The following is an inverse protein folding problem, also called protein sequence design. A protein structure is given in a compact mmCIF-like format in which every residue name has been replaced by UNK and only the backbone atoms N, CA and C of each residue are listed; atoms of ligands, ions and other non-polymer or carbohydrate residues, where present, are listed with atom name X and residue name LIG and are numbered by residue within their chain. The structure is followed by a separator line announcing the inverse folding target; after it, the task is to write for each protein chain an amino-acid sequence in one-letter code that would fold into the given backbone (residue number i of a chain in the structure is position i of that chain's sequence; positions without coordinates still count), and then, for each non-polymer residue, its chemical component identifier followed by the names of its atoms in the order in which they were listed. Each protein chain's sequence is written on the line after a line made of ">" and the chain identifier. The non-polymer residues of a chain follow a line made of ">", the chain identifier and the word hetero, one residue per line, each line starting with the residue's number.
data_IF_160463391033
#
_entry.id   IF_160463391033
#
_cell.length_a   1.000
_cell.length_b   1.000
_cell.length_c   1.000
_cell.angle_alpha   90.00
_cell.angle_beta   90.00
_cell.angle_gamma   90.00
#
_symmetry.space_group_name_H-M   'P 1'
#
loop_
_entity.id
_entity.type
_entity.pdbx_description
1 polymer ?
#
# COMPACT_ATOMS: atom_id res chain seq x y z
N UNK A 1 -20.20 3.84 10.39
CA UNK A 1 -20.54 4.92 9.32
C UNK A 1 -18.83 5.54 9.43
N UNK A 2 -18.11 5.92 10.75
CA UNK A 2 -16.89 6.79 10.52
C UNK A 2 -15.54 5.87 10.26
N UNK A 3 -15.64 4.64 11.30
CA UNK A 3 -14.31 3.78 10.89
C UNK A 3 -14.59 3.70 9.50
N UNK A 4 -16.12 3.65 8.57
CA UNK A 4 -15.74 2.89 7.14
C UNK A 4 -14.99 4.15 5.89
N UNK A 5 -15.65 5.77 6.73
CA UNK A 5 -15.09 7.06 5.58
C UNK A 5 -13.84 6.80 5.94
N UNK A 6 -13.54 6.83 7.15
CA UNK A 6 -12.08 6.86 7.65
C UNK A 6 -11.01 5.52 7.07
N UNK A 7 -11.83 4.60 6.76
CA UNK A 7 -10.58 3.50 5.91
C UNK A 7 -10.95 3.88 4.45
N UNK A 8 -11.72 4.20 3.85
CA UNK A 8 -11.90 5.09 2.52
C UNK A 8 -10.75 6.33 2.60
N UNK A 9 -10.84 7.43 3.58
CA UNK A 9 -9.81 8.29 3.13
C UNK A 9 -8.57 7.66 3.15
N UNK A 10 -7.89 6.80 3.95
CA UNK A 10 -6.89 6.34 3.83
C UNK A 10 -6.52 5.51 2.61
N UNK A 11 -7.23 4.86 1.93
CA UNK A 11 -7.13 4.02 0.54
C UNK A 11 -7.12 5.29 -0.14
N UNK A 12 -7.51 6.05 -0.44
CA UNK A 12 -7.44 7.53 -1.34
C UNK A 12 -6.32 8.02 -1.39
N UNK A 13 -5.67 8.14 0.34
CA UNK A 13 -4.15 8.62 0.48
C UNK A 13 -3.37 8.04 -0.33
N UNK A 14 -3.45 6.66 0.05
CA UNK A 14 -2.64 5.95 -0.63
C UNK A 14 -2.81 5.54 -2.53
N UNK A 15 -3.69 5.54 -2.79
CA UNK A 15 -3.90 5.84 -4.10
C UNK A 15 -3.76 7.02 -4.59
N UNK A 16 -3.46 7.92 -4.16
CA UNK A 16 -3.19 9.12 -4.59
C UNK A 16 -1.76 9.67 -4.32
N UNK A 17 -1.29 8.60 -3.65
CA UNK A 17 0.08 8.48 -3.27
C UNK A 17 0.85 9.76 -2.28
N UNK A 18 -0.24 10.38 -1.74
CA UNK A 18 -0.24 10.94 -0.40
C UNK A 18 0.20 10.14 1.08
N UNK A 19 -0.35 9.12 1.17
CA UNK A 19 0.69 8.00 2.15
C UNK A 19 1.28 6.80 1.25
N UNK A 20 2.58 6.26 1.56
CA UNK A 20 3.17 5.62 0.74
C UNK A 20 2.76 3.77 1.74
N UNK A 21 2.86 2.97 0.94
CA UNK A 21 2.45 1.61 1.24
C UNK A 21 3.94 1.24 2.19
N UNK A 22 3.80 0.78 3.11
CA UNK A 22 5.12 -0.08 3.68
C UNK A 22 5.11 -1.71 3.53
N UNK A 23 6.70 -1.76 3.08
CA UNK A 23 7.01 -2.95 2.86
C UNK A 23 7.98 -3.62 4.04
N UNK A 24 7.55 -4.68 4.52
CA UNK A 24 8.15 -5.53 5.25
C UNK A 24 10.04 -5.45 5.52
N UNK A 25 10.43 -5.82 4.21
CA UNK A 25 11.81 -5.83 4.11
C UNK A 25 12.82 -4.64 3.85
N UNK A 26 11.97 -3.32 3.53
CA UNK A 26 12.63 -2.34 2.53
C UNK A 26 12.58 -1.16 4.18
N UNK A 27 11.42 -0.63 4.25
CA UNK A 27 11.18 0.00 4.85
C UNK A 27 11.60 0.20 5.97
N UNK A 28 11.91 -0.78 7.11
CA UNK A 28 12.74 -0.46 8.04
C UNK A 28 14.20 -0.34 8.54
N UNK A 29 14.76 -0.45 6.83
CA UNK A 29 16.29 -0.06 6.72
C UNK A 29 16.53 1.26 6.17
N UNK A 30 15.61 1.55 5.18
CA UNK A 30 15.69 2.66 4.17
C UNK A 30 14.66 3.51 4.65
N UNK A 31 13.16 3.87 5.79
CA UNK A 31 12.69 4.83 5.51
C UNK A 31 11.58 4.98 4.42
N UNK A 32 11.98 4.09 3.30
CA UNK A 32 11.27 4.40 2.03
C UNK A 32 10.02 3.18 1.75
N UNK A 33 8.58 3.55 1.55
CA UNK A 33 7.74 3.10 1.09
C UNK A 33 7.18 3.06 -0.05
N UNK A 34 5.94 2.16 -0.61
CA UNK A 34 5.51 1.87 -1.94
C UNK A 34 4.50 3.21 -2.30
N UNK A 35 5.03 4.30 -3.94
CA UNK A 35 4.24 4.48 -4.12
C UNK A 35 3.10 3.74 -4.89
N UNK A 36 1.68 3.95 -4.39
CA UNK A 36 0.97 3.36 -5.09
C UNK A 36 0.11 4.02 -6.25
N UNK A 37 -0.25 5.16 -6.13
CA UNK A 37 -0.16 6.11 -7.20
C UNK A 37 0.69 5.43 -8.63
N UNK A 38 2.14 5.73 -8.35
CA UNK A 38 2.99 5.43 -9.47
C UNK A 38 2.82 3.95 -9.64
N UNK A 39 2.62 2.79 -8.84
CA UNK A 39 2.40 1.69 -9.09
C UNK A 39 1.30 1.54 -10.51
N UNK A 40 -0.20 1.95 -10.28
CA UNK A 40 -1.21 2.17 -11.03
C UNK A 40 -0.94 2.94 -12.35
N UNK A 41 -0.34 3.89 -12.19
CA UNK A 41 0.19 4.83 -13.22
C UNK A 41 0.85 4.13 -13.88
N UNK A 42 2.24 3.63 -13.73
CA UNK A 42 3.14 3.26 -14.78
C UNK A 42 3.66 2.20 -14.55
N UNK A 43 2.12 0.89 -14.34
CA UNK A 43 2.71 -0.41 -13.87
C UNK A 43 4.15 -1.00 -14.77
N UNK A 44 4.95 -1.40 -14.20
CA UNK A 44 5.91 -2.29 -14.74
C UNK A 44 5.11 -3.93 -14.92
N UNK A 45 6.15 -5.10 -15.27
CA UNK A 45 5.75 -6.42 -14.96
C UNK A 45 5.53 -6.26 -13.85
N UNK A 46 4.25 -7.25 -13.97
CA UNK A 46 3.99 -7.43 -12.36
C UNK A 46 4.55 -8.81 -11.83
N UNK A 47 5.48 -8.94 -11.18
CA UNK A 47 5.73 -10.59 -10.56
C UNK A 47 5.73 -10.70 -8.95
N UNK A 48 4.93 -11.51 -8.68
CA UNK A 48 3.97 -11.44 -7.21
C UNK A 48 5.50 -11.67 -6.07
N UNK A 49 6.79 -12.48 -6.78
CA UNK A 49 7.88 -13.45 -6.23
C UNK A 49 8.76 -12.04 -6.03
N UNK A 50 9.11 -11.31 -6.96
CA UNK A 50 9.76 -10.18 -7.21
C UNK A 50 9.18 -9.01 -6.47
N UNK A 51 7.95 -9.45 -6.31
CA UNK A 51 7.31 -8.01 -5.16
C UNK A 51 7.19 -7.92 -3.78
N UNK A 52 7.04 -9.56 -3.49
CA UNK A 52 7.59 -9.87 -1.97
C UNK A 52 9.06 -9.37 -1.63
N UNK A 53 9.61 -9.91 -2.59
CA UNK A 53 11.15 -9.88 -2.11
C UNK A 53 12.01 -8.80 -2.52
N UNK A 54 11.30 -7.72 -3.10
CA UNK A 54 11.88 -6.16 -3.17
C UNK A 54 11.90 -5.99 -4.66
N UNK A 55 12.59 -6.64 -5.52
CA UNK A 55 13.30 -6.14 -6.92
C UNK A 55 12.08 -5.72 -7.38
N UNK A 56 10.86 -5.95 -7.39
CA UNK A 56 9.92 -5.48 -8.46
C UNK A 56 8.87 -4.47 -8.18
N UNK A 57 9.39 -4.06 -6.36
CA UNK A 57 8.92 -2.45 -5.89
C UNK A 57 9.88 -1.53 -6.43
N UNK A 58 11.12 -1.98 -6.77
CA UNK A 58 12.24 -1.19 -6.58
C UNK A 58 11.75 0.41 -7.47
N UNK A 59 11.18 0.48 -8.46
CA UNK A 59 10.92 1.46 -9.52
C UNK A 59 9.62 2.60 -8.67
N UNK A 60 9.05 1.61 -7.28
CA UNK A 60 7.85 2.86 -7.01
C UNK A 60 8.48 3.07 -5.50
N UNK A 61 9.78 3.16 -5.16
CA UNK A 61 10.17 3.56 -4.09
C UNK A 61 10.04 4.92 -3.72
N UNK A 62 9.52 5.67 -2.61
CA UNK A 62 9.94 6.64 -2.67
C UNK A 62 9.83 6.85 -0.69
N UNK A 63 10.20 8.61 -0.70
CA UNK A 63 10.38 8.95 0.67
C UNK A 63 9.44 9.44 0.89
N UNK A 64 8.74 9.57 2.08
CA UNK A 64 7.24 10.22 2.26
C UNK A 64 6.45 9.39 3.49
N UNK A 65 5.65 10.13 3.38
CA UNK A 65 4.79 10.02 5.00
C UNK A 65 4.02 8.43 4.72
N UNK A 66 4.46 7.30 5.33
CA UNK A 66 4.05 6.15 5.49
C UNK A 66 2.83 5.77 6.47
N UNK A 67 2.28 4.22 6.08
CA UNK A 67 0.80 4.29 6.42
C UNK A 67 1.42 3.58 7.57
N UNK A 68 0.84 3.89 9.03
CA UNK A 68 1.86 3.62 10.11
C UNK A 68 0.57 1.72 10.54
N UNK A 69 1.10 1.50 11.49
CA UNK A 69 0.41 -0.10 11.75
C UNK A 69 -0.57 -0.42 12.19
N UNK A 70 -1.09 0.98 12.67
CA UNK A 70 -2.69 1.52 13.51
C UNK A 70 -3.55 1.50 12.59
N UNK A 71 -3.09 2.21 11.49
CA UNK A 71 -3.62 2.68 10.35
C UNK A 71 -3.80 1.28 9.29
N UNK A 72 -2.71 0.50 9.43
CA UNK A 72 -3.21 -0.50 8.36
C UNK A 72 -4.42 -1.39 9.15
N UNK A 73 -3.99 -1.89 10.16
CA UNK A 73 -4.67 -2.41 10.94
C UNK A 73 -6.21 -2.10 11.55
N UNK A 74 -6.44 -0.91 11.47
CA UNK A 74 -8.19 -0.67 11.19
C UNK A 74 -8.53 -0.98 10.07
N UNK A 75 -7.66 -0.44 8.90
CA UNK A 75 -8.25 -0.91 7.57
C UNK A 75 -8.37 -2.49 7.32
N UNK A 76 -7.79 -3.10 7.59
CA UNK A 76 -7.88 -4.70 8.04
C UNK A 76 -9.23 -5.30 8.45
N UNK A 77 -9.04 -4.46 9.39
CA UNK A 77 -10.79 -4.84 10.56
C UNK A 77 -11.83 -4.26 9.54
N UNK A 78 -11.88 -3.34 8.97
CA UNK A 78 -13.14 -2.54 8.12
C UNK A 78 -13.14 -3.64 7.16
N UNK A 79 -12.22 -4.03 6.16
CA UNK A 79 -12.34 -4.89 5.34
C UNK A 79 -12.27 -6.30 4.88
N UNK A 80 -12.50 -6.83 6.60
CA UNK A 80 -12.94 -8.26 6.89
C UNK A 80 -11.76 -9.76 6.50
N UNK A 81 -12.23 -10.55 6.61
CA UNK A 81 -11.49 -11.63 6.40
C UNK A 81 -10.20 -12.18 5.34
N UNK A 82 -10.35 -11.28 4.13
CA UNK A 82 -9.79 -11.09 2.93
C UNK A 82 -8.36 -9.62 2.95
N UNK A 83 -8.91 -8.48 3.88
CA UNK A 83 -7.89 -7.43 3.54
C UNK A 83 -8.40 -6.84 3.26
N UNK A 84 -7.44 -5.57 3.00
CA UNK A 84 -7.00 -4.57 2.25
C UNK A 84 -6.37 -4.85 0.44
N UNK A 85 -5.63 -5.86 0.79
CA UNK A 85 -4.76 -5.76 -0.45
C UNK A 85 -5.76 -6.57 -1.42
N UNK A 86 -6.45 -7.69 -0.76
CA UNK A 86 -7.65 -8.77 -1.61
C UNK A 86 -8.51 -7.69 -2.41
N UNK A 87 -8.80 -6.39 -1.66
CA UNK A 87 -10.06 -5.91 -2.16
C UNK A 87 -9.29 -4.99 -2.96
N UNK A 88 -7.73 -4.18 -2.75
CA UNK A 88 -6.62 -2.99 -3.97
C UNK A 88 -7.03 -4.57 -5.06
N UNK A 89 -6.99 -5.63 -5.37
CA UNK A 89 -6.47 -6.76 -6.65
C UNK A 89 -7.80 -6.96 -7.38
N UNK A 90 -8.92 -6.30 -6.79
CA UNK A 90 -10.17 -6.90 -7.35
C UNK A 90 -10.66 -5.89 -8.14
N UNK A 91 -10.50 -4.55 -7.71
CA UNK A 91 -10.89 -3.35 -8.84
C UNK A 91 -10.30 -3.25 -9.52
N UNK A 92 -9.67 -3.87 -10.11
CA UNK A 92 -8.77 -3.82 -11.95
C UNK A 92 -10.07 -4.45 -12.74
#
# INVERSE_FOLDING_TARGET
>A
VQAWLAALTMAEDLLEGRKLLPHFRVTAGTGLGINMKRFFDDPKNFDLVLSITGPAIAPYLESGELVTSDDFDQIQRQFGGGGFLTFALWFN
#
